data_IF_616319412842
#
_entry.id   IF_616319412842
#
_cell.length_a   1.000
_cell.length_b   1.000
_cell.length_c   1.000
_cell.angle_alpha   90.00
_cell.angle_beta   90.00
_cell.angle_gamma   90.00
#
_symmetry.space_group_name_H-M   'P 1'
#
loop_
_entity.id
_entity.type
_entity.pdbx_description
1 polymer ?
#
# COMPACT_ATOMS: atom_id res chain seq x y z
N UNK A 1 -29.40 -8.88 13.09
CA UNK A 1 -29.08 -8.18 11.95
C UNK A 1 -28.36 -7.92 11.46
N UNK A 2 -27.45 -8.29 12.65
CA UNK A 2 -25.82 -7.82 12.57
C UNK A 2 -24.66 -9.21 11.83
N UNK A 3 -25.23 -9.94 11.85
CA UNK A 3 -24.60 -11.35 11.61
C UNK A 3 -24.58 -11.40 9.86
N UNK A 4 -25.50 -10.99 9.10
CA UNK A 4 -25.38 -10.94 7.46
C UNK A 4 -24.70 -9.70 7.05
N UNK A 5 -24.37 -8.63 7.79
CA UNK A 5 -23.43 -8.02 7.30
C UNK A 5 -22.07 -8.33 7.16
N UNK A 6 -21.46 -9.05 7.97
CA UNK A 6 -20.07 -9.21 8.37
C UNK A 6 -19.69 -10.89 7.03
N UNK A 7 -20.65 -11.36 6.85
CA UNK A 7 -20.90 -12.44 5.75
C UNK A 7 -20.74 -12.23 4.48
N UNK A 8 -21.47 -10.70 3.65
CA UNK A 8 -22.04 -10.44 3.21
C UNK A 8 -20.52 -9.18 2.52
N UNK A 9 -20.06 -8.76 3.68
CA UNK A 9 -18.67 -8.04 3.30
C UNK A 9 -17.43 -9.19 2.99
N UNK A 10 -17.16 -10.38 3.70
CA UNK A 10 -16.25 -11.22 3.38
C UNK A 10 -16.28 -12.33 2.38
N UNK A 11 -18.07 -12.44 1.50
CA UNK A 11 -17.99 -12.46 0.32
C UNK A 11 -17.37 -11.63 -0.37
N UNK A 12 -17.88 -10.38 -0.19
CA UNK A 12 -17.42 -9.42 -1.36
C UNK A 12 -15.60 -9.12 -1.68
N UNK A 13 -15.46 -9.10 -0.09
CA UNK A 13 -13.92 -9.00 0.23
C UNK A 13 -13.09 -10.19 -0.99
N UNK A 14 -13.62 -11.63 -0.69
CA UNK A 14 -13.14 -12.36 -1.56
C UNK A 14 -13.08 -12.35 -3.15
N UNK A 15 -14.43 -12.01 -3.41
CA UNK A 15 -14.46 -11.70 -4.87
C UNK A 15 -13.72 -10.57 -5.58
N UNK A 16 -13.54 -9.47 -4.62
CA UNK A 16 -12.39 -8.14 -5.54
C UNK A 16 -10.85 -9.53 -5.12
N UNK A 17 -10.41 -9.80 -3.91
CA UNK A 17 -9.30 -10.84 -4.10
C UNK A 17 -9.17 -11.34 -5.61
N UNK A 18 -10.79 -11.95 -6.17
CA UNK A 18 -10.25 -12.67 -7.45
C UNK A 18 -10.53 -12.20 -8.41
N UNK A 19 -10.19 -10.89 -8.67
CA UNK A 19 -10.59 -10.21 -10.43
C UNK A 19 -11.04 -9.18 -10.59
N UNK A 20 -11.73 -7.98 -9.52
CA UNK A 20 -11.88 -6.58 -10.23
C UNK A 20 -11.39 -5.17 -9.44
N UNK A 21 -9.86 -5.79 -9.26
CA UNK A 21 -8.45 -4.18 -9.16
C UNK A 21 -8.22 -4.24 -10.33
N UNK A 22 -8.90 -2.74 -10.66
CA UNK A 22 -8.49 -1.90 -12.28
C UNK A 22 -7.51 -1.17 -11.92
N UNK A 23 -6.31 -1.53 -12.22
CA UNK A 23 -5.26 -0.07 -12.31
C UNK A 23 -4.57 -0.18 -13.85
N UNK A 24 -4.19 1.37 -13.77
CA UNK A 24 -3.78 1.64 -15.22
C UNK A 24 -1.99 2.45 -14.86
N UNK A 25 -0.99 1.70 -15.35
CA UNK A 25 0.57 2.31 -15.11
C UNK A 25 -0.43 3.66 -16.25
N UNK A 26 0.09 4.97 -15.77
CA UNK A 26 0.48 6.29 -16.51
C UNK A 26 2.09 6.27 -16.52
N UNK A 27 3.16 6.19 -17.95
CA UNK A 27 4.07 6.67 -17.78
C UNK A 27 3.69 8.47 -17.87
N UNK A 28 3.91 8.91 -16.77
CA UNK A 28 4.26 10.47 -17.31
C UNK A 28 5.59 10.90 -17.38
N UNK A 29 5.62 11.62 -18.69
CA UNK A 29 6.56 12.31 -19.27
C UNK A 29 7.14 13.13 -18.71
N UNK A 30 8.19 13.81 -17.91
CA UNK A 30 9.24 14.40 -17.21
C UNK A 30 9.29 14.51 -15.93
N UNK A 31 8.74 13.10 -14.88
CA UNK A 31 9.05 12.67 -13.58
C UNK A 31 10.43 11.97 -13.71
N UNK A 32 11.14 12.30 -12.80
CA UNK A 32 12.96 11.46 -12.74
C UNK A 32 12.30 9.86 -12.56
N UNK A 33 13.30 9.22 -13.17
CA UNK A 33 13.62 8.16 -13.92
C UNK A 33 12.85 6.94 -12.83
N UNK A 34 12.59 6.91 -11.64
CA UNK A 34 12.67 5.63 -10.53
C UNK A 34 11.53 5.56 -9.74
N UNK A 35 10.36 6.43 -10.09
CA UNK A 35 8.93 6.32 -9.29
C UNK A 35 8.17 5.51 -10.18
N UNK A 36 7.43 4.49 -9.99
CA UNK A 36 6.13 4.02 -10.52
C UNK A 36 4.93 4.67 -9.92
N UNK A 37 4.09 5.03 -10.58
CA UNK A 37 2.94 5.35 -10.66
C UNK A 37 1.87 4.69 -10.51
N UNK A 38 0.70 4.46 -10.13
CA UNK A 38 0.36 3.37 -10.71
C UNK A 38 -1.51 3.70 -10.07
N UNK A 39 -2.37 4.14 -11.01
CA UNK A 39 -3.58 4.30 -10.07
C UNK A 39 -4.33 3.22 -10.06
N UNK A 40 -4.97 2.84 -8.90
CA UNK A 40 -5.81 1.71 -8.30
C UNK A 40 -7.43 2.56 -7.91
N UNK A 41 -8.30 1.33 -8.26
CA UNK A 41 -9.33 1.32 -7.65
C UNK A 41 -9.84 0.28 -6.38
N UNK A 42 -10.31 1.10 -5.35
CA UNK A 42 -10.75 -0.12 -4.43
C UNK A 42 -12.18 0.48 -4.03
N UNK A 43 -13.14 -0.07 -3.90
CA UNK A 43 -14.42 0.02 -3.62
C UNK A 43 -15.07 1.24 -3.94
N UNK A 44 -14.85 1.53 -5.65
CA UNK A 44 -14.86 2.81 -5.55
C UNK A 44 -14.24 3.77 -5.85
N UNK A 45 -13.41 3.52 -4.95
CA UNK A 45 -12.42 5.22 -5.03
C UNK A 45 -10.88 5.11 -5.55
N UNK A 46 -10.86 5.96 -6.67
CA UNK A 46 -9.68 5.71 -7.42
C UNK A 46 -8.74 6.33 -6.68
N UNK A 47 -7.52 5.91 -6.88
CA UNK A 47 -6.05 6.71 -6.38
C UNK A 47 -4.99 7.11 -6.82
N UNK A 48 -4.23 7.81 -6.49
CA UNK A 48 -2.57 6.96 -7.26
C UNK A 48 -1.73 6.64 -6.13
N UNK A 49 -1.31 5.60 -6.38
CA UNK A 49 -0.12 4.78 -5.72
C UNK A 49 1.38 5.41 -5.85
N UNK A 50 2.04 6.07 -5.06
CA UNK A 50 3.31 6.40 -5.69
C UNK A 50 4.24 5.57 -4.83
N UNK A 51 5.18 4.63 -5.38
CA UNK A 51 6.51 3.59 -5.42
C UNK A 51 7.55 4.94 -4.99
N UNK A 52 8.17 5.55 -3.76
CA UNK A 52 8.87 5.78 -3.14
C UNK A 52 10.10 5.37 -2.88
N UNK A 53 10.38 3.95 -3.63
CA UNK A 53 11.47 3.47 -3.53
C UNK A 53 12.20 3.00 -4.15
N UNK A 54 13.72 3.29 -4.04
CA UNK A 54 14.87 3.49 -5.07
C UNK A 54 15.93 2.23 -4.79
N UNK A 55 16.53 2.31 -5.51
CA UNK A 55 17.82 1.49 -5.49
C UNK A 55 18.42 0.92 -4.04
N UNK A 56 18.63 -0.65 -4.09
CA UNK A 56 18.95 -1.70 -2.96
C UNK A 56 20.40 -0.77 -2.61
N UNK A 57 20.69 -0.42 -1.51
CA UNK A 57 21.70 -0.36 -0.20
C UNK A 57 22.38 -0.87 -0.08
N UNK A 58 23.50 -0.56 -0.30
CA UNK A 58 24.99 -2.16 -0.12
C UNK A 58 25.34 -1.62 1.32
N UNK A 59 24.98 -1.03 2.34
CA UNK A 59 25.21 -0.54 3.74
C UNK A 59 23.77 -0.02 4.48
N UNK A 60 23.94 -0.25 5.72
CA UNK A 60 23.20 -0.26 7.28
C UNK A 60 22.89 1.17 7.02
N UNK A 61 24.02 2.43 6.83
CA UNK A 61 24.11 3.67 7.07
C UNK A 61 23.38 4.55 5.87
N UNK A 62 23.51 3.72 4.38
CA UNK A 62 22.56 3.93 3.58
C UNK A 62 21.19 3.89 3.66
N UNK A 63 20.57 2.51 4.43
CA UNK A 63 19.29 2.12 4.24
C UNK A 63 18.39 3.26 5.09
N UNK A 64 18.83 4.02 6.44
CA UNK A 64 18.17 4.86 7.39
C UNK A 64 18.30 5.99 5.90
N UNK A 65 18.86 6.49 5.49
CA UNK A 65 19.47 8.14 4.87
C UNK A 65 18.51 7.66 3.53
N UNK A 66 18.04 6.69 2.83
CA UNK A 66 17.50 6.34 1.89
C UNK A 66 15.77 6.30 2.43
N UNK A 67 15.49 5.67 3.91
CA UNK A 67 14.01 5.92 3.67
C UNK A 67 13.81 6.84 4.66
N UNK A 68 15.11 7.84 5.15
CA UNK A 68 14.22 9.33 5.59
C UNK A 68 13.66 9.82 4.36
N UNK A 69 14.79 10.03 3.09
CA UNK A 69 14.38 10.54 1.57
C UNK A 69 12.79 10.37 1.06
N UNK A 70 12.97 8.74 1.02
CA UNK A 70 11.26 8.16 0.62
C UNK A 70 10.33 8.82 2.32
N UNK A 71 10.76 8.85 3.10
CA UNK A 71 9.32 9.55 3.86
C UNK A 71 9.80 10.91 3.75
N UNK A 72 10.73 11.99 3.52
CA UNK A 72 10.49 13.36 2.77
C UNK A 72 9.55 13.56 1.62
N UNK A 73 9.55 12.46 0.55
CA UNK A 73 8.98 12.31 -0.53
C UNK A 73 7.65 12.18 -0.62
N UNK A 74 7.44 11.12 0.43
CA UNK A 74 5.79 11.08 0.69
C UNK A 74 5.03 11.99 0.86
N UNK A 75 5.49 12.57 2.28
CA UNK A 75 5.58 14.02 2.97
C UNK A 75 4.87 14.94 1.94
N UNK A 76 5.54 15.21 1.31
CA UNK A 76 5.40 16.37 0.15
C UNK A 76 4.70 16.33 -0.90
N UNK A 77 4.11 15.05 -1.49
CA UNK A 77 3.87 14.62 -2.36
C UNK A 77 2.28 13.72 -1.80
N UNK A 78 1.86 12.63 -1.03
CA UNK A 78 1.20 11.94 -0.99
C UNK A 78 0.22 12.56 0.16
N UNK A 79 -1.49 12.18 -0.08
CA UNK A 79 -2.54 12.78 0.87
C UNK A 79 -2.48 11.69 2.26
N UNK A 80 -2.39 10.16 1.43
CA UNK A 80 -1.78 9.12 2.55
C UNK A 80 -0.57 8.43 2.98
N UNK A 81 0.08 7.97 3.26
CA UNK A 81 1.09 7.11 3.19
C UNK A 81 0.92 6.04 4.20
N UNK A 82 1.63 4.78 3.51
CA UNK A 82 1.75 3.61 3.82
C UNK A 82 3.17 3.13 4.20
N UNK A 83 3.58 3.09 5.19
CA UNK A 83 4.47 2.72 5.87
C UNK A 83 4.26 0.91 6.48
N UNK A 84 5.65 0.26 5.74
CA UNK A 84 5.95 -0.98 5.18
C UNK A 84 6.45 -1.21 6.69
N UNK A 85 6.70 -2.39 7.00
CA UNK A 85 7.34 -2.65 8.09
C UNK A 85 7.57 -4.11 8.01
N UNK A 86 8.43 -5.18 8.70
CA UNK A 86 8.62 -6.75 8.51
C UNK A 86 8.41 -7.59 10.07
N UNK A 87 7.63 -8.34 10.22
CA UNK A 87 7.40 -8.81 11.32
C UNK A 87 8.47 -9.46 11.33
N UNK A 88 9.01 -9.90 10.23
CA UNK A 88 10.31 -11.28 10.79
C UNK A 88 11.59 -10.57 11.12
N UNK A 89 11.90 -9.44 10.81
CA UNK A 89 12.71 -8.50 11.14
C UNK A 89 12.66 -7.96 12.64
N UNK A 90 11.69 -7.97 13.09
CA UNK A 90 11.57 -6.66 14.35
C UNK A 90 11.29 -5.68 14.17
N UNK A 91 10.55 -4.71 15.49
CA UNK A 91 10.83 -3.37 15.21
C UNK A 91 12.36 -3.27 15.64
N UNK A 92 12.83 -2.49 14.78
CA UNK A 92 14.27 -1.73 14.73
C UNK A 92 14.48 -0.26 14.37
N UNK A 93 15.61 0.22 14.85
CA UNK A 93 15.71 1.69 15.62
C UNK A 93 15.56 2.19 14.33
N UNK A 94 15.94 2.13 12.88
CA UNK A 94 15.01 2.87 11.53
C UNK A 94 13.98 3.00 11.32
N UNK A 95 13.08 1.97 11.69
CA UNK A 95 11.72 2.53 11.72
C UNK A 95 11.11 3.18 12.31
N UNK A 96 11.96 3.31 13.87
CA UNK A 96 11.55 4.17 14.79
C UNK A 96 11.42 5.99 14.41
N UNK A 97 12.92 5.93 13.57
CA UNK A 97 13.17 7.12 13.79
C UNK A 97 12.68 7.36 12.58
N UNK A 98 11.82 6.93 11.65
CA UNK A 98 11.16 7.36 10.22
C UNK A 98 10.03 7.49 10.77
N UNK A 99 8.95 6.85 11.80
CA UNK A 99 8.14 6.69 12.41
C UNK A 99 8.03 8.24 12.95
N UNK A 100 8.49 8.64 13.59
CA UNK A 100 8.93 10.02 14.46
C UNK A 100 8.69 11.23 13.06
N UNK A 101 9.84 11.30 12.22
CA UNK A 101 9.36 12.05 11.12
C UNK A 101 7.73 12.14 10.25
N UNK A 102 7.52 10.57 10.32
CA UNK A 102 6.24 10.79 9.68
C UNK A 102 4.84 11.35 10.54
N UNK A 103 4.85 11.02 11.69
CA UNK A 103 4.36 11.50 13.14
C UNK A 103 4.34 12.96 13.11
N UNK A 104 5.03 13.19 12.87
CA UNK A 104 6.03 15.09 13.10
C UNK A 104 4.90 15.68 11.68
N UNK A 105 4.89 15.22 10.54
CA UNK A 105 4.31 15.81 9.60
C UNK A 105 3.11 16.02 9.40
N UNK A 106 2.12 15.25 10.38
CA UNK A 106 0.81 15.35 10.50
C UNK A 106 -0.14 14.73 9.69
N UNK A 107 0.38 14.44 8.03
CA UNK A 107 0.05 13.22 7.04
C UNK A 107 -0.40 11.72 7.98
N UNK A 108 -1.93 11.26 7.35
CA UNK A 108 -2.52 10.43 7.41
C UNK A 108 -1.25 9.19 7.12
N UNK A 109 -1.26 8.52 8.19
CA UNK A 109 -0.62 7.63 8.25
C UNK A 109 -0.76 5.81 8.56
N UNK A 110 -0.84 4.56 7.55
CA UNK A 110 -1.20 3.62 7.64
C UNK A 110 -0.26 2.55 7.91
N UNK A 111 0.24 2.32 9.13
CA UNK A 111 1.47 0.90 9.76
C UNK A 111 0.90 -0.47 9.11
N UNK A 112 1.78 -0.49 8.07
CA UNK A 112 1.56 -1.94 7.94
C UNK A 112 2.82 -3.25 8.55
N UNK A 113 2.46 -4.19 8.75
CA UNK A 113 3.32 -5.28 9.20
C UNK A 113 3.43 -6.57 8.20
N UNK A 114 4.18 -6.11 7.23
CA UNK A 114 4.40 -7.61 6.26
C UNK A 114 5.06 -8.89 6.66
N UNK A 115 4.90 -9.82 5.61
CA UNK A 115 5.10 -11.17 5.98
C UNK A 115 4.16 -11.98 6.87
N UNK A 116 3.15 -11.47 7.37
CA UNK A 116 2.50 -11.86 8.31
C UNK A 116 1.87 -13.23 7.36
N UNK A 117 2.64 -14.47 7.11
CA UNK A 117 2.22 -15.72 6.26
C UNK A 117 1.22 -16.19 7.58
N UNK A 118 1.40 -16.51 8.49
CA UNK A 118 0.36 -17.33 9.39
C UNK A 118 -0.09 -16.18 10.98
N UNK A 119 -1.04 -15.66 10.87
CA UNK A 119 -1.39 -15.23 11.66
C UNK A 119 -1.28 -15.16 13.26
N UNK A 120 -1.74 -16.24 13.57
CA UNK A 120 -1.60 -16.99 14.88
C UNK A 120 -0.36 -17.30 15.43
N UNK A 121 0.92 -16.98 14.49
CA UNK A 121 1.91 -17.66 14.63
C UNK A 121 2.98 -16.24 15.38
N UNK A 122 2.45 -14.98 14.61
CA UNK A 122 3.05 -13.42 14.43
C UNK A 122 2.60 -12.74 15.23
N UNK A 123 1.14 -12.58 15.67
CA UNK A 123 0.28 -11.62 16.40
C UNK A 123 0.78 -11.35 17.93
N UNK A 124 1.83 -11.45 18.20
CA UNK A 124 2.40 -11.08 19.00
C UNK A 124 3.48 -9.93 18.65
N UNK A 125 3.94 -10.59 17.84
CA UNK A 125 5.29 -10.01 17.34
C UNK A 125 4.74 -8.97 16.63
N UNK A 126 3.51 -8.86 16.12
CA UNK A 126 2.18 -7.87 15.23
C UNK A 126 2.34 -6.22 16.50
N UNK A 127 1.89 -6.80 17.74
CA UNK A 127 1.60 -6.41 18.42
C UNK A 127 2.94 -4.82 19.35
N UNK A 128 4.45 -5.44 18.63
CA UNK A 128 5.32 -4.60 19.07
C UNK A 128 5.61 -3.27 18.38
N UNK A 129 4.80 -3.70 17.03
CA UNK A 129 5.02 -2.22 16.28
C UNK A 129 3.82 -0.94 16.40
N UNK A 130 2.83 -1.30 18.03
CA UNK A 130 2.26 -0.05 18.24
C UNK A 130 3.19 0.95 18.92
N UNK A 131 4.36 0.48 19.14
CA UNK A 131 5.48 0.95 19.91
C UNK A 131 6.06 2.33 18.95
N UNK A 132 5.54 2.36 17.30
CA UNK A 132 5.70 3.46 16.49
C UNK A 132 5.11 4.42 16.74
N UNK A 133 3.88 4.60 17.27
CA UNK A 133 2.66 5.47 17.97
C UNK A 133 2.20 5.74 16.23
N UNK A 134 2.19 5.60 15.36
CA UNK A 134 1.64 6.32 14.06
C UNK A 134 0.52 5.33 13.88
N UNK A 135 -0.10 4.70 14.33
CA UNK A 135 -1.29 3.62 14.44
C UNK A 135 -1.57 2.79 14.46
N UNK A 136 -2.87 1.74 14.14
CA UNK A 136 -2.98 0.57 14.11
C UNK A 136 -2.21 -0.21 13.25
N UNK A 137 -1.45 -1.53 13.63
CA UNK A 137 -0.77 -1.93 12.78
C UNK A 137 -1.26 -3.17 12.05
N UNK A 138 -1.52 -3.03 10.87
CA UNK A 138 -2.45 -3.81 9.89
C UNK A 138 -1.73 -4.94 9.49
N UNK A 139 -1.63 -6.30 10.31
CA UNK A 139 -0.81 -7.46 9.60
C UNK A 139 -1.11 -8.07 8.34
N UNK A 140 -0.17 -7.73 7.26
CA UNK A 140 -0.60 -8.22 5.68
C UNK A 140 0.97 -9.39 5.67
N UNK A 141 0.28 -10.42 4.40
CA UNK A 141 1.25 -10.88 3.49
C UNK A 141 1.14 -10.90 2.13
N UNK A 142 1.72 -9.95 1.53
CA UNK A 142 2.23 -9.83 0.23
C UNK A 142 2.61 -10.89 -0.58
N UNK A 143 2.88 -11.82 -0.28
CA UNK A 143 3.14 -13.19 -0.56
C UNK A 143 2.00 -13.95 -0.98
N UNK A 144 1.32 -14.07 0.11
CA UNK A 144 -0.09 -14.62 0.26
C UNK A 144 -1.60 -13.80 -0.28
N UNK A 145 -0.87 -12.85 -0.26
CA UNK A 145 -2.62 -11.81 -0.49
C UNK A 145 -3.22 -11.55 0.97
N UNK A 146 -2.87 -12.11 1.95
CA UNK A 146 -3.59 -11.50 3.44
C UNK A 146 -3.59 -10.39 3.37
N UNK A 147 -4.87 -9.97 4.34
CA UNK A 147 -4.50 -8.30 4.62
C UNK A 147 -4.49 -7.41 3.75
N UNK A 148 -4.82 -7.78 2.59
CA UNK A 148 -4.21 -6.71 1.59
C UNK A 148 -5.72 -5.93 1.57
N UNK A 149 -7.27 -6.17 1.67
CA UNK A 149 -8.13 -5.74 1.70
C UNK A 149 -8.19 -4.75 2.87
N UNK A 150 -8.14 -5.21 4.20
CA UNK A 150 -8.19 -4.61 5.20
C UNK A 150 -6.89 -3.04 4.81
N UNK A 151 -5.94 -3.29 4.26
CA UNK A 151 -4.61 -2.22 4.40
C UNK A 151 -5.45 -1.45 3.46
N UNK A 152 -5.84 -1.98 2.61
CA UNK A 152 -6.96 -0.51 1.46
C UNK A 152 -7.74 0.19 2.01
N UNK A 153 -9.06 -0.90 2.89
CA UNK A 153 -10.00 -0.41 3.43
C UNK A 153 -9.54 1.09 4.73
N UNK A 154 -8.42 0.65 5.03
CA UNK A 154 -7.34 1.41 6.41
C UNK A 154 -7.05 3.05 5.23
N UNK A 155 -6.59 2.56 3.96
CA UNK A 155 -6.06 3.66 3.69
C UNK A 155 -7.33 4.76 2.64
N UNK A 156 -8.27 4.14 2.04
CA UNK A 156 -9.67 5.23 1.69
C UNK A 156 -10.44 5.72 2.89
N UNK A 157 -10.23 5.09 3.83
CA UNK A 157 -10.98 6.02 5.08
C UNK A 157 -10.34 6.91 5.57
N UNK A 158 -9.28 7.45 5.20
CA UNK A 158 -8.19 8.82 5.25
C UNK A 158 -8.60 9.57 3.97
N UNK A 159 -9.37 9.28 3.23
CA UNK A 159 -10.14 10.13 1.68
C UNK A 159 -10.42 10.91 2.09
N UNK A 160 -10.89 12.00 1.62
CA UNK A 160 -12.15 12.99 1.44
C UNK A 160 -13.31 12.42 0.95
N UNK A 161 -14.60 12.66 1.15
CA UNK A 161 -16.07 12.38 1.09
C UNK A 161 -15.72 12.77 -0.10
N UNK A 162 -15.97 12.03 -1.35
CA UNK A 162 -16.33 11.99 -3.06
C UNK A 162 -17.37 12.98 -2.82
N UNK A 163 -17.58 13.84 -4.01
CA UNK A 163 -18.98 14.58 -4.31
C UNK A 163 -19.29 14.29 -5.48
N UNK A 164 -18.38 13.42 -6.49
CA UNK A 164 -18.45 12.91 -7.42
C UNK A 164 -18.03 13.49 -8.98
N UNK A 165 -17.34 14.91 -8.59
CA UNK A 165 -16.83 15.71 -9.50
C UNK A 165 -15.37 15.98 -9.77
N UNK A 166 -14.88 14.71 -9.18
CA UNK A 166 -12.84 14.37 -9.37
C UNK A 166 -12.53 14.65 -10.91
N UNK A 167 -12.06 15.46 -11.33
CA UNK A 167 -11.22 16.01 -12.18
C UNK A 167 -9.93 14.50 -11.91
N UNK A 168 -9.38 14.38 -13.11
CA UNK A 168 -8.55 13.46 -13.29
C UNK A 168 -7.05 13.79 -12.97
N UNK A 169 -6.96 15.54 -12.01
CA UNK A 169 -6.21 15.64 -11.25
C UNK A 169 -5.93 15.73 -10.33
N UNK A 170 -7.25 15.50 -9.31
CA UNK A 170 -7.29 15.58 -7.88
C UNK A 170 -7.61 14.34 -7.07
N UNK A 171 -7.06 13.62 -7.74
CA UNK A 171 -7.49 11.98 -7.19
C UNK A 171 -6.43 11.82 -5.95
N UNK A 172 -6.58 11.46 -4.49
CA UNK A 172 -5.94 11.22 -3.68
C UNK A 172 -4.16 10.74 -4.38
N UNK A 173 -3.29 11.09 -3.59
CA UNK A 173 -2.43 9.77 -3.50
C UNK A 173 -1.97 9.14 -2.67
N UNK A 174 -1.54 8.04 -2.17
CA UNK A 174 -0.55 7.15 -1.46
C UNK A 174 0.43 6.83 -1.96
N UNK A 175 1.50 7.31 -0.72
CA UNK A 175 2.87 7.08 -1.10
C UNK A 175 3.46 5.39 -0.19
N UNK A 176 4.30 4.98 -0.74
CA UNK A 176 4.80 3.75 0.08
C UNK A 176 5.93 3.98 0.91
N UNK A 177 6.69 3.86 2.02
CA UNK A 177 7.64 3.92 2.81
C UNK A 177 7.84 3.05 3.25
N UNK A 178 9.30 2.31 3.28
CA UNK A 178 9.77 1.14 3.70
C UNK A 178 11.48 1.23 3.86
N UNK A 179 11.82 0.04 4.09
CA UNK A 179 13.10 -0.41 4.48
C UNK A 179 13.13 -0.92 2.87
N UNK A 180 14.05 -1.27 2.52
CA UNK A 180 14.50 -2.36 1.23
C UNK A 180 13.73 -4.17 1.58
N UNK A 181 13.87 -4.61 0.75
CA UNK A 181 13.13 -5.62 1.01
C UNK A 181 11.79 -6.23 2.21
N UNK A 182 10.99 -5.13 2.66
CA UNK A 182 10.14 -5.40 3.34
C UNK A 182 8.77 -6.10 2.63
N UNK A 183 8.98 -5.78 1.44
CA UNK A 183 7.67 -6.04 0.56
C UNK A 183 7.04 -5.27 -0.34
N UNK A 184 7.61 -3.48 -0.59
CA UNK A 184 6.62 -2.47 -1.27
C UNK A 184 6.57 -2.97 -2.28
N UNK A 185 7.67 -3.98 -3.32
CA UNK A 185 7.77 -3.81 -5.04
C UNK A 185 6.49 -4.78 -4.93
N UNK A 186 6.50 -6.34 -3.83
CA UNK A 186 5.67 -7.16 -3.94
C UNK A 186 4.09 -7.02 -3.33
N UNK A 187 3.91 -5.44 -2.98
CA UNK A 187 2.72 -5.28 -2.69
C UNK A 187 2.50 -4.00 -3.75
N UNK A 188 3.09 -3.85 -4.73
CA UNK A 188 2.51 -2.79 -5.45
C UNK A 188 2.70 -3.85 -6.64
N UNK A 189 3.10 -4.63 -6.97
CA UNK A 189 3.38 -6.04 -8.02
C UNK A 189 1.80 -6.68 -7.92
N UNK A 190 1.23 -6.95 -6.72
CA UNK A 190 0.21 -7.31 -6.12
C UNK A 190 -0.93 -6.85 -6.58
N UNK A 191 -1.05 -5.11 -6.36
CA UNK A 191 -2.38 -4.14 -6.22
C UNK A 191 -2.42 -4.19 -8.23
N UNK A 192 -0.60 -4.37 -8.73
CA UNK A 192 -0.76 -4.14 -10.23
C UNK A 192 -1.47 -5.29 -11.06
N UNK A 193 -0.47 -6.69 -10.41
CA UNK A 193 -0.94 -7.74 -11.61
C UNK A 193 -2.21 -8.83 -10.68
N UNK A 194 -2.45 -8.58 -10.46
CA UNK A 194 -4.18 -8.18 -10.39
C UNK A 194 -5.03 -7.78 -11.94
N UNK A 195 -4.52 -6.52 -12.21
CA UNK A 195 -4.83 -6.14 -13.84
C UNK A 195 -4.39 -6.41 -14.80
N UNK A 196 -3.22 -6.97 -14.98
CA UNK A 196 -2.27 -7.49 -16.14
C UNK A 196 -3.47 -8.91 -17.00
N UNK A 197 -4.06 -9.61 -15.81
CA UNK A 197 -4.86 -10.35 -16.59
C UNK A 197 -5.89 -10.47 -16.88
N UNK A 198 -6.63 -9.17 -16.73
CA UNK A 198 -8.13 -8.72 -17.01
C UNK A 198 -8.00 -8.10 -18.83
N UNK A 199 -6.39 -6.99 -18.43
CA UNK A 199 -6.29 -6.45 -19.65
C UNK A 199 -6.58 -7.80 -21.22
N UNK A 200 -5.68 -9.00 -20.98
CA UNK A 200 -5.20 -10.02 -21.73
C UNK A 200 -6.59 -10.73 -22.19
N UNK A 201 -7.42 -11.07 -21.08
CA UNK A 201 -8.88 -11.33 -21.35
C UNK A 201 -9.63 -10.56 -22.46
N UNK A 202 -9.43 -9.07 -22.30
CA UNK A 202 -10.43 -8.14 -23.06
C UNK A 202 -9.88 -8.18 -24.54
N UNK A 203 -8.66 -8.81 -25.09
CA UNK A 203 -8.07 -8.31 -26.39
C UNK A 203 -8.23 -9.79 -26.56
N UNK A 204 -8.73 -10.93 -25.94
CA UNK A 204 -8.92 -12.16 -26.65
C UNK A 204 -10.40 -12.42 -27.45
N UNK A 205 -10.85 -11.42 -26.73
CA UNK A 205 -12.55 -11.88 -26.69
C UNK A 205 -12.69 -10.83 -28.45
N UNK A 206 -11.83 -10.34 -28.55
CA UNK A 206 -12.25 -9.32 -29.80
C UNK A 206 -11.77 -9.85 -31.11
N UNK A 207 -10.61 -10.76 -31.15
CA UNK A 207 -10.42 -11.52 -32.02
C UNK A 207 -11.63 -12.46 -33.02
N UNK A 208 -12.53 -13.32 -32.17
CA UNK A 208 -13.36 -13.90 -32.70
C UNK A 208 -14.70 -13.71 -33.07
N UNK A 209 -14.92 -12.63 -33.79
CA UNK A 209 -16.49 -12.02 -34.56
C UNK A 209 -15.74 -11.37 -35.66
#
# INVERSE_FOLDING_TARGET
TLLASSAASDVYKRQVLAGEMISIVKDTPGVTRDRIYADVDWLDREFTLIDTGGIEPDSRDIILSQMREQAQIAIDTADVIIFITDVKQGLVDSDSKVADMLRRSGKPVVLVVNKVDNFDKYMADVYEFYNLGIGDPIPISAASRLGLGDMLDAVIAHFPESDGTEEDDDRPRVAIVGKPNVGKSSIINRLLGAVSYTHLRAHETRRHL
#
